data_IF_776069408197
#
_entry.id   IF_776069408197
#
_cell.length_a   1.000
_cell.length_b   1.000
_cell.length_c   1.000
_cell.angle_alpha   90.00
_cell.angle_beta   90.00
_cell.angle_gamma   90.00
#
_symmetry.space_group_name_H-M   'P 1'
#
loop_
_entity.id
_entity.type
_entity.pdbx_description
1 polymer ?
#
# COMPACT_ATOMS: atom_id res chain seq x y z
N UNK A 1 -16.42 7.01 -3.53
CA UNK A 1 -15.69 5.62 -4.28
C UNK A 1 -14.45 5.54 -4.73
N UNK A 2 -13.80 5.39 -4.02
CA UNK A 2 -12.44 4.91 -4.54
C UNK A 2 -12.50 4.09 -5.78
N UNK A 3 -11.72 3.95 -7.16
CA UNK A 3 -11.32 2.91 -8.21
C UNK A 3 -11.54 1.86 -7.64
N UNK A 4 -10.28 1.73 -6.64
CA UNK A 4 -9.98 0.54 -6.14
C UNK A 4 -11.03 -0.48 -5.83
N UNK A 5 -11.99 0.40 -4.60
CA UNK A 5 -13.26 -0.23 -4.40
C UNK A 5 -14.65 -0.36 -5.16
N UNK A 6 -14.57 0.48 -6.41
CA UNK A 6 -14.89 0.25 -7.62
C UNK A 6 -14.72 -1.43 -8.20
N UNK A 7 -13.02 -1.56 -8.52
CA UNK A 7 -12.66 -2.87 -8.66
C UNK A 7 -12.99 -4.13 -7.98
N UNK A 8 -13.10 -4.07 -6.65
CA UNK A 8 -13.31 -5.11 -5.80
C UNK A 8 -14.64 -5.58 -5.78
N UNK A 9 -15.35 -4.41 -6.07
CA UNK A 9 -17.13 -4.48 -6.19
C UNK A 9 -17.69 -5.09 -7.29
N UNK A 10 -16.51 -4.68 -8.63
CA UNK A 10 -16.86 -5.29 -10.09
C UNK A 10 -16.55 -6.88 -10.11
N UNK A 11 -15.46 -7.35 -9.16
CA UNK A 11 -14.90 -8.41 -8.86
C UNK A 11 -16.24 -9.46 -8.43
N UNK A 12 -16.46 -8.73 -7.09
CA UNK A 12 -17.35 -9.47 -6.77
C UNK A 12 -18.90 -10.07 -7.11
N UNK A 13 -19.19 -9.00 -8.32
CA UNK A 13 -20.12 -8.80 -8.93
C UNK A 13 -20.32 -9.56 -10.26
N UNK A 14 -18.69 -9.87 -11.13
CA UNK A 14 -17.99 -10.97 -11.70
C UNK A 14 -18.54 -12.50 -11.17
N UNK A 15 -18.53 -12.84 -9.87
CA UNK A 15 -18.12 -13.97 -9.27
C UNK A 15 -16.68 -14.20 -9.10
N UNK A 16 -15.96 -13.53 -9.00
CA UNK A 16 -13.96 -13.49 -9.42
C UNK A 16 -13.43 -12.86 -7.71
N UNK A 17 -12.91 -13.94 -7.00
CA UNK A 17 -12.52 -12.99 -5.66
C UNK A 17 -11.10 -12.68 -5.99
N UNK A 18 -11.02 -11.30 -4.90
CA UNK A 18 -9.76 -10.88 -5.15
C UNK A 18 -8.35 -11.56 -4.71
N UNK A 19 -7.57 -11.84 -5.19
CA UNK A 19 -6.44 -12.72 -4.97
C UNK A 19 -4.76 -11.78 -3.96
N UNK A 20 -4.28 -12.16 -3.84
CA UNK A 20 -3.22 -11.46 -3.43
C UNK A 20 -2.39 -10.23 -3.97
N UNK A 21 -2.14 -10.74 -5.65
CA UNK A 21 -1.75 -9.84 -6.23
C UNK A 21 -2.61 -8.77 -6.31
N UNK A 22 -3.95 -8.84 -6.24
CA UNK A 22 -5.31 -7.48 -6.63
C UNK A 22 -4.92 -7.06 -5.07
N UNK A 23 -4.75 -7.21 -3.82
CA UNK A 23 -4.45 -6.43 -3.03
C UNK A 23 -3.28 -5.46 -3.17
N UNK A 24 -2.21 -6.50 -3.23
CA UNK A 24 -0.86 -5.69 -3.83
C UNK A 24 -1.13 -4.53 -4.60
N UNK A 25 -1.19 -5.11 -5.92
CA UNK A 25 -2.08 -3.07 -6.98
C UNK A 25 -2.73 -2.37 -6.40
N UNK A 26 -3.41 -2.59 -5.65
CA UNK A 26 -3.94 -1.76 -5.16
C UNK A 26 -3.50 -1.00 -4.26
N UNK A 27 -2.75 -1.88 -3.39
CA UNK A 27 -2.17 -0.96 -1.89
C UNK A 27 -0.80 -0.52 -2.68
N UNK A 28 -0.36 -0.53 -3.85
CA UNK A 28 0.96 0.32 -4.18
C UNK A 28 0.23 1.14 -4.76
N UNK A 29 -1.11 1.13 -5.81
CA UNK A 29 -1.81 2.49 -6.15
C UNK A 29 -1.75 3.51 -5.17
N UNK A 30 -2.07 3.16 -3.87
CA UNK A 30 -2.66 4.38 -2.68
C UNK A 30 -1.35 4.65 -2.38
N UNK A 31 0.12 4.39 -2.20
CA UNK A 31 0.94 4.28 -1.72
C UNK A 31 1.59 5.62 -2.93
N UNK A 32 1.62 5.58 -4.08
CA UNK A 32 2.11 6.22 -4.88
C UNK A 32 1.18 7.46 -5.46
N UNK A 33 0.35 7.37 -4.60
CA UNK A 33 -0.55 8.73 -3.91
C UNK A 33 -1.30 9.43 -2.76
N UNK A 34 0.55 8.61 -2.22
CA UNK A 34 0.92 9.41 -1.02
C UNK A 34 -0.68 9.11 0.27
N UNK A 35 -1.44 8.12 -0.27
CA UNK A 35 -2.73 7.85 0.26
C UNK A 35 -2.23 6.67 1.56
N UNK A 36 -1.32 6.89 2.25
CA UNK A 36 -0.99 5.53 3.52
C UNK A 36 -2.17 4.81 4.10
N UNK A 37 -3.34 5.56 4.83
CA UNK A 37 -4.29 5.17 5.44
C UNK A 37 -5.33 4.63 4.52
N UNK A 38 -5.32 4.52 3.37
CA UNK A 38 -6.24 3.51 2.52
C UNK A 38 -5.29 2.35 1.76
N UNK A 39 -3.71 2.60 1.99
CA UNK A 39 -2.53 1.64 1.22
C UNK A 39 -2.90 0.51 3.05
N UNK A 40 -2.83 1.17 4.19
CA UNK A 40 -3.03 0.44 5.35
C UNK A 40 -4.32 -0.65 5.54
N UNK A 41 -4.80 0.53 5.24
CA UNK A 41 -6.79 -0.21 5.25
C UNK A 41 -6.90 -1.52 4.26
N UNK A 42 -6.47 -1.50 3.27
CA UNK A 42 -6.13 -2.88 2.31
C UNK A 42 -5.27 -3.80 2.35
N UNK A 43 -4.35 -3.44 3.41
CA UNK A 43 -3.06 -4.50 3.79
C UNK A 43 -3.89 -5.11 5.18
N UNK A 44 -4.27 -5.09 5.79
CA UNK A 44 -5.25 -5.14 6.88
C UNK A 44 -6.45 -5.83 6.42
N UNK A 45 -7.32 -6.24 5.19
CA UNK A 45 -7.84 -6.42 4.91
C UNK A 45 -6.90 -7.94 4.24
N UNK A 46 -6.10 -7.88 2.81
CA UNK A 46 -4.85 -8.84 2.59
C UNK A 46 -4.68 -9.58 3.58
N UNK A 47 -4.18 -9.15 5.04
CA UNK A 47 -3.38 -10.31 5.89
C UNK A 47 -5.00 -10.42 6.56
N UNK A 48 -6.10 -9.98 6.31
CA UNK A 48 -7.46 -11.03 7.02
C UNK A 48 -7.93 -11.74 6.43
N UNK A 49 -7.46 -11.63 4.71
CA UNK A 49 -7.64 -13.04 4.30
C UNK A 49 -7.06 -13.83 4.00
N UNK A 50 -5.93 -13.70 4.79
CA UNK A 50 -5.16 -14.77 4.66
C UNK A 50 -3.74 -14.52 3.50
N UNK A 51 -3.95 -14.08 2.81
CA UNK A 51 -3.12 -13.07 2.11
C UNK A 51 -1.42 -12.86 2.74
N UNK A 52 -0.46 -12.91 2.54
CA UNK A 52 0.85 -12.45 3.07
C UNK A 52 1.24 -11.45 1.97
N UNK A 53 1.78 -10.15 2.54
CA UNK A 53 2.22 -9.15 2.15
C UNK A 53 3.85 -9.51 2.04
N UNK A 54 4.09 -9.81 0.33
CA UNK A 54 5.68 -9.76 -0.12
C UNK A 54 6.52 -9.18 0.10
N UNK A 55 7.86 -9.32 0.73
CA UNK A 55 8.77 -8.63 0.60
C UNK A 55 9.27 -7.42 0.26
N UNK A 56 8.86 -7.14 -1.24
CA UNK A 56 8.91 -6.00 -2.23
C UNK A 56 7.67 -5.00 -1.67
N UNK A 57 6.59 -5.48 -1.48
CA UNK A 57 5.41 -4.88 -0.85
C UNK A 57 6.02 -4.15 0.20
N UNK A 58 6.15 -5.05 1.44
CA UNK A 58 6.58 -3.98 2.82
C UNK A 58 7.76 -3.32 2.80
N UNK A 59 8.98 -3.59 1.53
CA UNK A 59 10.14 -2.78 1.37
C UNK A 59 9.01 -1.20 0.32
N UNK A 60 8.74 -1.46 0.19
CA UNK A 60 7.70 -0.61 -0.59
C UNK A 60 6.92 0.66 0.84
N UNK A 61 6.28 -0.26 1.41
CA UNK A 61 5.92 0.76 2.87
C UNK A 61 7.16 1.26 3.53
N UNK A 62 8.11 0.82 3.97
CA UNK A 62 9.33 1.05 4.55
C UNK A 62 9.94 2.53 3.72
N UNK A 63 9.56 2.43 2.47
CA UNK A 63 10.28 3.35 1.83
C UNK A 63 9.67 4.33 1.66
N UNK A 64 8.07 4.62 1.94
CA UNK A 64 7.19 5.48 2.07
C UNK A 64 7.20 6.34 3.30
N UNK A 65 6.90 5.77 4.61
CA UNK A 65 7.15 6.30 5.50
C UNK A 65 8.70 6.82 5.23
N UNK A 66 8.54 8.13 5.74
CA UNK A 66 9.46 9.71 5.70
C UNK A 66 10.09 9.20 6.91
N UNK A 67 11.59 8.63 6.35
CA UNK A 67 12.42 8.43 7.37
C UNK A 67 12.35 9.60 7.92
N UNK A 68 11.72 9.52 9.97
CA UNK A 68 12.35 10.49 10.36
C UNK A 68 13.95 11.11 10.35
N UNK A 69 13.99 12.31 9.56
CA UNK A 69 15.09 12.96 9.63
C UNK A 69 15.96 12.47 10.30
N UNK A 70 17.19 11.65 9.89
CA UNK A 70 18.22 12.36 10.51
C UNK A 70 19.72 11.91 9.59
N UNK A 71 19.46 13.32 8.62
CA UNK A 71 20.77 13.87 8.37
C UNK A 71 20.38 15.60 8.84
N UNK A 72 20.91 16.00 10.14
CA UNK A 72 20.77 17.20 10.52
C UNK A 72 21.27 18.36 9.77
N UNK A 73 20.34 19.31 9.69
CA UNK A 73 21.15 20.33 9.07
C UNK A 73 21.95 21.14 9.88
N UNK A 74 22.91 21.16 9.89
CA UNK A 74 24.39 22.34 10.27
C UNK A 74 25.90 21.55 9.88
N UNK A 75 26.67 22.01 9.81
CA UNK A 75 27.09 22.97 8.49
C UNK A 75 27.80 23.25 7.85
N UNK A 76 27.92 24.19 6.89
CA UNK A 76 29.18 24.99 6.57
C UNK A 76 30.61 24.67 6.65
N UNK A 77 31.07 24.53 6.01
CA UNK A 77 32.65 24.29 6.11
C UNK A 77 33.43 23.95 4.75
N UNK A 78 33.56 25.62 4.38
CA UNK A 78 34.88 25.96 3.62
C UNK A 78 35.03 25.40 2.07
#
# INVERSE_FOLDING_TARGET
>A
MSEAAQLLSKMDEDGCLPDDCTYIIIIRGYIFNNDLSNALYYRDIMVREGFGVDADTFSLFVSILPSGNLCDSSKDQL
#
